data_IF_188020325763
#
_entry.id   IF_188020325763
#
_cell.length_a   1.000
_cell.length_b   1.000
_cell.length_c   1.000
_cell.angle_alpha   90.00
_cell.angle_beta   90.00
_cell.angle_gamma   90.00
#
_symmetry.space_group_name_H-M   'P 1'
#
loop_
_entity.id
_entity.type
_entity.pdbx_description
1 polymer ?
#
# COMPACT_ATOMS: atom_id res chain seq x y z
N UNK A 1 -9.94 9.00 35.14
CA UNK A 1 -8.63 9.31 35.48
C UNK A 1 -8.35 7.67 35.90
N UNK A 2 -7.46 6.96 35.67
CA UNK A 2 -7.41 5.62 35.91
C UNK A 2 -6.16 5.22 37.22
N UNK A 3 -6.11 4.68 38.64
CA UNK A 3 -5.09 4.81 39.59
C UNK A 3 -3.96 4.06 39.84
N UNK A 4 -2.99 4.14 40.47
CA UNK A 4 -1.90 3.40 40.32
C UNK A 4 -2.74 1.61 41.02
N UNK A 5 -3.70 1.72 41.63
CA UNK A 5 -4.34 0.39 41.97
C UNK A 5 -4.96 -0.47 41.00
N UNK A 6 -5.41 0.74 40.61
CA UNK A 6 -6.08 -0.05 39.05
C UNK A 6 -5.22 -0.48 37.82
N UNK A 7 -4.10 -0.09 37.90
CA UNK A 7 -2.88 -0.50 36.38
C UNK A 7 -2.22 -1.29 37.15
N UNK A 8 -2.04 -1.68 38.81
CA UNK A 8 -1.39 -2.62 39.45
C UNK A 8 -2.34 -3.78 39.36
N UNK A 9 -3.22 -3.94 39.24
CA UNK A 9 -4.14 -5.26 39.10
C UNK A 9 -4.44 -5.56 37.75
N UNK A 10 -4.77 -4.57 36.99
CA UNK A 10 -4.32 -4.95 35.50
C UNK A 10 -3.15 -5.62 34.87
N UNK A 11 -1.98 -5.24 35.82
CA UNK A 11 -0.72 -5.72 35.40
C UNK A 11 -0.22 -7.35 36.03
N UNK A 12 -0.83 -7.77 37.24
CA UNK A 12 -0.81 -8.58 37.42
C UNK A 12 -1.60 -9.82 36.83
N UNK A 13 -2.75 -9.53 36.06
CA UNK A 13 -3.48 -10.74 34.98
C UNK A 13 -2.21 -10.89 33.72
N UNK A 14 -1.25 -10.00 33.74
CA UNK A 14 -0.49 -10.25 32.54
C UNK A 14 0.68 -11.15 32.43
N UNK A 15 1.12 -11.93 31.60
CA UNK A 15 2.16 -12.89 31.44
C UNK A 15 3.67 -12.03 31.63
N UNK A 16 4.76 -12.44 32.11
CA UNK A 16 6.16 -11.92 32.02
C UNK A 16 6.39 -11.26 30.51
N UNK A 17 6.02 -12.29 29.31
CA UNK A 17 6.19 -11.36 28.13
C UNK A 17 5.74 -10.29 28.14
N UNK A 18 4.61 -9.64 28.31
CA UNK A 18 3.85 -8.79 28.27
C UNK A 18 3.94 -7.44 29.10
N UNK A 19 4.38 -8.09 29.96
CA UNK A 19 5.68 -7.27 31.20
C UNK A 19 6.59 -6.57 30.45
N UNK A 20 7.54 -7.70 29.80
CA UNK A 20 8.76 -7.31 29.37
C UNK A 20 8.48 -6.15 28.50
N UNK A 21 7.58 -6.90 27.66
CA UNK A 21 7.26 -5.52 26.16
C UNK A 21 6.67 -4.19 26.29
N UNK A 22 6.09 -4.28 27.85
CA UNK A 22 5.84 -2.68 28.49
C UNK A 22 6.61 -2.07 28.60
N UNK A 23 7.34 -2.89 29.56
CA UNK A 23 8.88 -2.35 29.93
C UNK A 23 9.67 -1.95 29.09
N UNK A 24 9.83 -2.64 27.86
CA UNK A 24 10.43 -2.41 26.66
C UNK A 24 10.25 -0.98 25.82
N UNK A 25 8.66 -0.90 26.05
CA UNK A 25 8.20 0.16 25.54
C UNK A 25 8.20 1.69 26.21
N UNK A 26 7.89 1.34 27.61
CA UNK A 26 8.45 2.37 28.73
C UNK A 26 9.66 2.81 28.46
N UNK A 27 10.55 1.80 28.33
CA UNK A 27 12.33 1.78 28.30
C UNK A 27 12.65 2.67 27.04
N UNK A 28 11.87 2.73 25.46
CA UNK A 28 11.96 3.23 24.83
C UNK A 28 11.98 4.13 24.26
N UNK A 29 10.38 4.63 25.07
CA UNK A 29 10.06 6.31 25.73
C UNK A 29 10.89 7.04 26.67
N UNK A 30 11.82 6.10 27.55
CA UNK A 30 12.47 6.81 28.47
C UNK A 30 13.67 7.22 28.25
N UNK A 31 14.48 6.42 26.98
CA UNK A 31 15.32 6.24 26.51
C UNK A 31 15.69 7.95 25.96
N UNK A 32 15.46 9.28 26.76
CA UNK A 32 16.38 10.73 26.61
C UNK A 32 17.77 9.76 26.52
N UNK A 33 18.37 9.81 25.19
CA UNK A 33 19.60 9.92 25.23
C UNK A 33 20.59 11.12 25.52
N UNK A 34 21.08 11.22 26.83
CA UNK A 34 21.69 12.30 27.20
C UNK A 34 22.35 13.13 26.27
N UNK A 35 22.90 14.10 26.09
CA UNK A 35 22.91 14.96 25.26
C UNK A 35 24.06 14.85 24.57
N UNK A 36 25.02 14.11 24.51
CA UNK A 36 26.17 13.98 24.03
C UNK A 36 26.47 13.31 22.78
N UNK A 37 25.53 12.69 22.17
CA UNK A 37 25.33 12.16 20.92
C UNK A 37 24.20 12.09 19.44
N UNK A 38 24.10 13.45 19.92
CA UNK A 38 22.90 13.67 19.02
C UNK A 38 23.23 14.33 17.84
N UNK A 39 23.12 13.61 16.70
CA UNK A 39 23.99 13.68 14.86
C UNK A 39 22.39 14.50 14.50
N UNK A 40 22.79 15.69 13.65
CA UNK A 40 21.80 16.11 12.64
C UNK A 40 21.28 15.05 11.52
N UNK A 41 20.20 14.44 11.66
CA UNK A 41 19.97 13.70 10.88
C UNK A 41 19.84 14.19 9.03
N UNK A 42 20.09 15.45 9.03
CA UNK A 42 19.68 16.51 7.91
C UNK A 42 21.02 16.60 6.94
N UNK A 43 22.31 16.41 7.98
CA UNK A 43 23.52 17.22 7.36
C UNK A 43 24.94 16.21 8.13
N UNK A 44 24.86 15.23 8.96
CA UNK A 44 25.68 14.67 9.69
C UNK A 44 26.44 15.39 10.37
N UNK A 45 25.82 16.62 10.65
CA UNK A 45 26.77 17.21 12.17
C UNK A 45 26.09 17.01 13.31
N UNK A 46 27.36 16.58 14.16
CA UNK A 46 27.22 16.71 15.34
C UNK A 46 26.97 17.90 16.72
N UNK A 47 27.62 19.19 15.76
CA UNK A 47 26.88 20.68 15.92
C UNK A 47 25.50 21.40 16.14
N UNK A 48 25.08 20.37 17.26
CA UNK A 48 23.44 20.45 17.57
C UNK A 48 23.09 20.83 18.98
N UNK A 49 21.80 21.83 19.04
CA UNK A 49 21.73 21.94 21.09
C UNK A 49 19.84 21.69 20.62
N UNK A 50 19.48 21.80 22.28
CA UNK A 50 18.48 21.91 22.40
C UNK A 50 17.29 22.76 21.72
N UNK A 51 16.44 22.97 21.43
CA UNK A 51 15.44 23.58 20.47
C UNK A 51 14.00 24.04 21.36
N UNK A 52 13.62 23.38 22.81
CA UNK A 52 12.78 23.47 23.15
C UNK A 52 11.83 22.09 23.33
N UNK A 53 10.79 22.11 22.74
CA UNK A 53 9.72 20.59 23.09
C UNK A 53 8.58 20.97 22.11
N UNK A 54 8.06 20.34 21.46
CA UNK A 54 6.86 20.34 21.00
C UNK A 54 5.23 20.14 21.59
N UNK A 55 4.02 20.04 21.00
CA UNK A 55 2.90 20.17 22.14
C UNK A 55 2.89 18.68 22.49
N UNK A 56 3.65 17.59 21.76
CA UNK A 56 3.53 16.24 22.08
C UNK A 56 5.00 16.09 23.74
N UNK A 57 5.03 17.03 24.34
CA UNK A 57 6.57 17.15 24.93
C UNK A 57 7.91 16.71 24.23
N UNK A 58 7.86 16.14 23.58
CA UNK A 58 8.73 15.87 22.54
C UNK A 58 10.58 16.80 22.37
N UNK A 59 11.77 16.20 22.64
CA UNK A 59 12.23 17.41 21.79
C UNK A 59 12.99 17.33 20.84
N UNK A 60 13.40 19.08 20.45
CA UNK A 60 13.71 19.43 19.52
C UNK A 60 14.71 19.80 19.84
N UNK A 61 15.51 19.75 18.79
CA UNK A 61 17.29 19.88 18.28
C UNK A 61 17.21 20.82 16.98
N UNK A 62 18.22 22.38 17.22
CA UNK A 62 18.41 22.81 16.09
C UNK A 62 20.27 22.56 15.89
N UNK A 63 20.50 22.29 14.40
CA UNK A 63 21.70 21.88 13.85
C UNK A 63 22.01 23.17 13.69
N UNK A 64 23.57 23.79 14.09
CA UNK A 64 24.10 25.15 14.22
C UNK A 64 24.66 24.99 12.79
N UNK A 65 25.45 24.20 11.92
CA UNK A 65 25.77 23.82 10.59
C UNK A 65 24.79 24.14 9.56
N UNK A 66 23.50 22.86 9.47
CA UNK A 66 22.37 23.26 8.42
C UNK A 66 21.30 24.10 8.79
N UNK A 67 21.41 25.21 10.23
CA UNK A 67 20.60 25.90 10.60
C UNK A 67 18.80 25.21 10.47
N UNK A 68 18.77 23.68 10.49
CA UNK A 68 17.48 23.36 10.26
C UNK A 68 16.80 22.88 11.63
N UNK A 69 15.64 22.54 12.23
CA UNK A 69 15.38 21.80 13.86
C UNK A 69 14.65 20.07 13.34
N UNK A 70 15.02 19.79 13.83
CA UNK A 70 14.87 18.23 13.97
C UNK A 70 14.25 17.84 14.96
N UNK A 71 13.70 16.31 15.35
CA UNK A 71 13.89 15.32 16.59
C UNK A 71 13.91 14.42 15.94
N UNK A 72 13.63 13.51 16.75
CA UNK A 72 13.53 11.47 17.27
C UNK A 72 12.12 11.24 15.65
N UNK A 73 11.65 11.71 15.16
CA UNK A 73 10.71 11.51 14.28
C UNK A 73 11.07 11.81 12.52
N UNK A 74 12.32 12.96 12.60
CA UNK A 74 12.67 13.37 11.25
C UNK A 74 13.08 12.30 10.80
N UNK A 75 12.64 12.45 9.19
CA UNK A 75 12.35 11.92 7.85
C UNK A 75 11.91 10.32 8.39
N UNK A 76 11.71 9.73 9.20
CA UNK A 76 10.74 9.20 9.69
C UNK A 76 8.92 9.42 8.62
N UNK A 77 8.59 8.33 8.84
CA UNK A 77 6.83 8.41 8.12
C UNK A 77 6.36 9.44 9.15
N UNK A 78 6.08 9.36 10.44
CA UNK A 78 5.67 10.26 11.57
C UNK A 78 5.89 11.84 11.34
N UNK A 79 6.96 12.47 10.18
CA UNK A 79 7.60 13.51 10.18
C UNK A 79 6.18 14.48 9.90
N UNK A 80 6.09 15.46 10.58
CA UNK A 80 4.96 16.65 10.30
C UNK A 80 3.58 16.30 10.95
N UNK A 81 3.59 14.69 11.51
CA UNK A 81 2.32 14.54 11.87
C UNK A 81 2.73 14.88 13.75
N UNK A 82 1.25 15.34 13.75
CA UNK A 82 0.90 16.13 15.36
C UNK A 82 0.55 14.98 16.50
N UNK A 83 0.01 13.97 15.67
CA UNK A 83 -0.89 12.41 15.88
C UNK A 83 0.41 11.58 16.86
N UNK A 84 -0.43 11.41 18.15
CA UNK A 84 0.20 10.00 19.28
C UNK A 84 0.26 9.19 18.31
N UNK A 85 1.12 7.66 18.75
CA UNK A 85 1.67 6.69 18.15
C UNK A 85 -0.24 5.72 18.75
N UNK A 86 -0.41 5.97 19.43
CA UNK A 86 -1.72 5.31 19.56
C UNK A 86 -3.05 5.52 18.88
N UNK A 87 -2.99 6.60 18.34
CA UNK A 87 -3.79 7.76 16.88
C UNK A 87 -3.41 6.76 16.03
N UNK A 88 -1.84 6.43 15.24
CA UNK A 88 -1.40 5.97 14.77
C UNK A 88 -1.55 4.15 14.72
N UNK A 89 -1.04 3.54 15.68
CA UNK A 89 -1.81 2.55 15.68
C UNK A 89 -3.09 1.91 15.58
N UNK A 90 -4.44 2.61 16.58
CA UNK A 90 -5.87 2.84 16.17
C UNK A 90 -6.02 2.96 14.51
N UNK A 91 -5.38 3.96 14.14
CA UNK A 91 -5.86 4.44 12.23
C UNK A 91 -5.53 2.84 11.27
N UNK A 92 -4.15 2.13 11.99
CA UNK A 92 -3.71 1.55 11.20
C UNK A 92 -5.00 -0.32 11.39
N UNK A 93 -5.50 -0.21 12.41
CA UNK A 93 -6.15 -1.19 12.85
C UNK A 93 -7.94 -0.78 11.72
N UNK A 94 -8.19 0.21 12.00
CA UNK A 94 -9.34 0.60 11.39
C UNK A 94 -8.55 0.67 9.67
N UNK A 95 -7.90 0.93 9.09
CA UNK A 95 -7.74 0.21 7.70
C UNK A 95 -7.01 -1.23 7.55
N UNK A 96 -6.94 -1.65 8.20
CA UNK A 96 -6.65 -2.95 8.07
C UNK A 96 -8.40 -4.15 8.05
N UNK A 97 -9.26 -3.54 8.88
CA UNK A 97 -10.83 -3.36 9.04
C UNK A 97 -11.41 -2.96 7.56
N UNK A 98 -10.98 -2.41 6.60
CA UNK A 98 -11.22 -1.59 5.87
C UNK A 98 -12.44 -0.74 5.40
N UNK A 99 -12.11 0.38 6.91
CA UNK A 99 -13.09 1.16 7.11
C UNK A 99 -13.19 2.54 6.20
N UNK A 100 -14.51 2.96 6.18
CA UNK A 100 -14.55 4.36 5.49
C UNK A 100 -13.79 5.50 6.15
N UNK A 101 -12.94 6.19 5.21
CA UNK A 101 -12.76 7.64 5.59
C UNK A 101 -12.97 8.39 6.40
N UNK A 102 -14.30 8.65 6.10
CA UNK A 102 -15.15 9.20 7.02
C UNK A 102 -15.63 9.17 8.64
N UNK A 103 -15.57 7.36 8.79
CA UNK A 103 -15.52 6.64 9.92
C UNK A 103 -14.42 6.47 10.43
N UNK A 104 -13.51 6.08 9.93
CA UNK A 104 -12.06 6.47 10.53
C UNK A 104 -11.68 7.74 11.12
N UNK A 105 -12.05 9.11 10.48
CA UNK A 105 -11.94 10.39 10.84
C UNK A 105 -12.71 10.83 12.43
N UNK A 106 -13.97 9.98 12.15
CA UNK A 106 -14.55 10.06 13.22
C UNK A 106 -14.04 9.20 14.78
N UNK A 107 -13.40 8.50 14.23
CA UNK A 107 -13.31 7.35 15.41
C UNK A 107 -12.07 7.33 15.93
N UNK A 108 -10.84 8.33 15.25
CA UNK A 108 -9.60 9.17 15.31
C UNK A 108 -9.68 10.61 16.35
N UNK A 109 -10.97 11.22 15.87
CA UNK A 109 -11.11 12.22 16.54
C UNK A 109 -10.70 13.33 15.25
N UNK A 110 -10.08 13.52 14.16
CA UNK A 110 -9.45 14.13 12.80
C UNK A 110 -10.59 14.78 11.99
N UNK A 111 -9.75 15.53 11.00
CA UNK A 111 -10.85 16.18 9.90
C UNK A 111 -10.43 15.14 8.81
N UNK A 112 -11.97 14.90 7.97
CA UNK A 112 -11.70 13.60 6.96
C UNK A 112 -10.12 13.65 5.64
N UNK A 113 -9.26 15.36 5.72
CA UNK A 113 -8.60 15.22 5.13
C UNK A 113 -7.39 15.26 6.00
N UNK A 114 -7.31 15.44 7.24
CA UNK A 114 -6.42 14.74 7.54
C UNK A 114 -6.17 13.57 7.57
N UNK A 115 -7.17 12.31 7.45
CA UNK A 115 -7.62 11.01 7.22
C UNK A 115 -6.97 10.91 6.22
N UNK A 116 -7.33 11.33 5.19
CA UNK A 116 -7.15 11.48 3.79
C UNK A 116 -4.92 11.06 3.54
N UNK A 117 -4.74 12.29 4.51
CA UNK A 117 -3.15 12.32 4.45
C UNK A 117 -2.79 10.68 4.95
N UNK A 118 -3.18 10.82 6.29
CA UNK A 118 -2.91 9.63 7.31
C UNK A 118 -2.66 8.29 6.29
N UNK A 119 -3.37 8.20 5.44
CA UNK A 119 -4.00 6.98 4.36
C UNK A 119 -3.13 6.95 3.36
N UNK A 120 -2.86 7.76 2.96
CA UNK A 120 -1.58 8.23 1.15
C UNK A 120 -0.13 8.37 1.86
N UNK A 121 0.09 8.20 3.22
CA UNK A 121 1.29 8.05 4.27
C UNK A 121 1.42 6.54 4.40
N UNK A 122 0.54 5.86 4.77
CA UNK A 122 0.51 4.75 5.60
C UNK A 122 1.03 3.81 3.76
N UNK A 123 0.07 4.11 2.88
CA UNK A 123 0.32 3.00 1.71
C UNK A 123 1.40 3.80 0.53
N UNK A 124 2.03 4.64 1.27
CA UNK A 124 3.30 5.15 0.67
C UNK A 124 4.45 4.38 1.17
N UNK A 125 4.67 4.07 2.47
CA UNK A 125 5.26 3.19 3.43
C UNK A 125 5.15 1.83 3.15
N UNK A 126 3.82 1.06 2.89
CA UNK A 126 3.33 -0.21 2.30
C UNK A 126 4.05 -0.19 0.83
N UNK A 127 4.00 0.89 0.08
CA UNK A 127 4.57 0.69 -1.56
C UNK A 127 5.86 0.66 -0.88
N UNK A 128 6.69 1.19 -0.35
CA UNK A 128 8.26 1.27 -0.40
C UNK A 128 8.82 -0.46 0.77
N UNK A 129 7.72 -0.98 1.22
CA UNK A 129 8.07 -2.34 1.80
C UNK A 129 7.43 -3.25 1.24
N UNK A 130 6.52 -3.08 -0.24
CA UNK A 130 6.17 -3.94 -1.32
C UNK A 130 7.27 -3.91 -2.70
N UNK A 131 7.36 -3.09 -2.94
CA UNK A 131 8.17 -2.94 -4.27
C UNK A 131 10.01 -3.59 -3.48
N UNK A 132 10.23 -3.89 -2.45
CA UNK A 132 11.51 -4.54 -2.45
C UNK A 132 11.63 -5.93 -2.18
N UNK A 133 10.44 -6.92 -2.55
CA UNK A 133 10.20 -7.81 -2.78
C UNK A 133 10.53 -8.41 -4.02
N UNK A 134 11.48 -9.72 -4.42
CA UNK A 134 11.34 -10.47 -5.47
C UNK A 134 10.97 -11.50 -5.33
N UNK A 135 9.96 -12.03 -6.54
CA UNK A 135 9.48 -13.44 -6.42
C UNK A 135 11.01 -14.52 -7.26
N UNK A 136 10.60 -15.68 -6.64
CA UNK A 136 11.35 -16.52 -6.78
C UNK A 136 10.83 -18.03 -6.84
N UNK A 137 11.26 -19.10 -7.38
CA UNK A 137 11.12 -20.68 -7.66
C UNK A 137 8.96 -20.42 -8.24
N UNK A 138 8.53 -21.24 -7.82
CA UNK A 138 7.26 -21.40 -8.63
C UNK A 138 5.89 -20.06 -8.53
N UNK A 139 5.53 -19.41 -9.47
CA UNK A 139 4.58 -18.02 -9.03
C UNK A 139 3.64 -18.20 -9.76
N UNK A 140 2.45 -18.18 -9.13
CA UNK A 140 0.95 -17.79 -10.06
C UNK A 140 1.26 -16.09 -10.40
N UNK A 141 0.87 -16.64 -12.07
CA UNK A 141 0.73 -14.76 -12.56
C UNK A 141 -0.62 -14.73 -13.47
N UNK A 142 -1.43 -13.08 -13.60
CA UNK A 142 -2.42 -12.83 -14.14
C UNK A 142 -2.93 -11.85 -14.37
N UNK A 143 -3.34 -11.29 -15.03
CA UNK A 143 -3.71 -9.78 -15.04
C UNK A 143 -5.54 -9.56 -14.49
N UNK A 144 -5.26 -8.48 -13.63
CA UNK A 144 -6.60 -8.15 -13.39
C UNK A 144 -6.98 -6.62 -13.63
N UNK A 145 -7.98 -6.92 -14.58
CA UNK A 145 -9.31 -5.55 -14.76
C UNK A 145 -9.78 -4.68 -14.53
N UNK A 146 -9.29 -3.91 -14.04
CA UNK A 146 -10.09 -2.47 -13.11
C UNK A 146 -10.57 -1.54 -13.58
N UNK A 147 -11.91 -0.83 -13.07
CA UNK A 147 -12.34 0.20 -14.68
C UNK A 147 -11.78 2.01 -13.72
N UNK A 148 -11.53 2.54 -14.88
CA UNK A 148 -10.97 3.54 -14.30
C UNK A 148 -12.09 4.75 -13.80
N UNK A 149 -11.68 5.04 -12.48
CA UNK A 149 -12.43 5.90 -11.72
C UNK A 149 -11.52 7.58 -11.46
N UNK A 150 -12.18 8.57 -11.71
CA UNK A 150 -11.70 9.67 -11.85
C UNK A 150 -12.11 10.49 -10.33
N UNK A 151 -12.78 9.75 -9.15
CA UNK A 151 -13.06 10.51 -8.14
C UNK A 151 -11.59 11.62 -7.47
N UNK A 152 -12.17 12.88 -7.56
CA UNK A 152 -11.42 13.75 -6.72
C UNK A 152 -10.82 14.69 -8.17
N UNK A 153 -11.22 14.37 -9.33
CA UNK A 153 -10.79 14.94 -10.60
C UNK A 153 -11.97 15.94 -10.54
N UNK A 154 -10.98 17.31 -10.87
CA UNK A 154 -12.04 18.73 -10.84
C UNK A 154 -12.74 18.64 -12.05
N UNK A 155 -13.79 19.65 -12.10
CA UNK A 155 -14.37 19.48 -13.33
C UNK A 155 -13.64 20.28 -14.64
N UNK A 156 -12.73 21.20 -14.27
CA UNK A 156 -11.70 21.64 -15.50
C UNK A 156 -10.85 20.63 -15.88
N UNK A 157 -10.61 19.73 -15.20
CA UNK A 157 -9.25 18.45 -15.82
C UNK A 157 -10.10 16.93 -15.94
N UNK A 158 -11.90 17.57 -16.63
CA UNK A 158 -12.34 16.22 -16.66
C UNK A 158 -11.86 15.66 -17.93
N UNK A 159 -11.59 14.78 -18.60
CA UNK A 159 -11.38 14.31 -20.01
C UNK A 159 -12.75 13.84 -20.42
N UNK A 160 -13.91 13.36 -19.76
CA UNK A 160 -15.30 12.83 -20.18
C UNK A 160 -16.43 13.52 -19.69
N UNK A 161 -17.46 13.59 -19.71
CA UNK A 161 -19.01 13.49 -19.30
C UNK A 161 -18.67 12.59 -17.79
N UNK A 162 -19.41 13.02 -17.06
CA UNK A 162 -19.82 12.64 -15.90
C UNK A 162 -20.69 11.41 -16.11
N UNK A 163 -20.44 10.26 -15.52
CA UNK A 163 -21.01 9.14 -15.42
C UNK A 163 -22.12 8.68 -14.53
N UNK A 164 -23.23 8.60 -15.44
CA UNK A 164 -24.75 8.33 -14.74
C UNK A 164 -25.13 7.30 -13.78
N UNK A 165 -25.76 6.94 -12.47
CA UNK A 165 -25.32 6.28 -11.76
C UNK A 165 -26.00 5.14 -12.77
N UNK A 166 -25.83 3.62 -12.74
CA UNK A 166 -26.86 2.73 -13.56
C UNK A 166 -25.53 2.37 -15.35
N UNK A 167 -25.47 3.56 -15.74
CA UNK A 167 -24.58 3.71 -16.95
C UNK A 167 -23.86 2.24 -17.22
N UNK A 168 -23.86 1.21 -18.31
CA UNK A 168 -23.05 0.57 -19.04
C UNK A 168 -21.89 1.35 -18.93
N UNK A 169 -20.59 0.58 -19.04
CA UNK A 169 -19.62 1.27 -19.88
C UNK A 169 -19.63 1.33 -21.01
N UNK A 170 -19.13 2.25 -21.81
CA UNK A 170 -18.99 2.59 -23.11
C UNK A 170 -18.48 1.23 -23.75
N UNK A 171 -17.57 0.38 -22.98
CA UNK A 171 -16.96 -0.59 -24.16
C UNK A 171 -17.22 -1.79 -23.31
N UNK A 172 -17.54 -2.88 -23.81
CA UNK A 172 -17.83 -4.33 -23.03
C UNK A 172 -16.88 -4.98 -23.25
N UNK A 173 -16.26 -5.90 -22.50
CA UNK A 173 -15.30 -6.79 -22.25
C UNK A 173 -14.03 -6.12 -21.54
N UNK A 174 -12.81 -6.36 -22.06
CA UNK A 174 -11.72 -5.61 -21.87
C UNK A 174 -11.27 -4.72 -22.71
N UNK A 175 -11.04 -3.49 -22.98
CA UNK A 175 -10.57 -2.16 -23.43
C UNK A 175 -9.55 -1.80 -22.77
N UNK A 176 -9.73 -0.71 -23.95
CA UNK A 176 -8.78 0.82 -22.98
C UNK A 176 -8.99 1.57 -22.12
N UNK A 177 -10.59 1.22 -21.81
CA UNK A 177 -11.19 1.90 -20.57
C UNK A 177 -11.22 0.60 -19.02
N UNK A 178 -9.67 0.12 -19.40
CA UNK A 178 -9.75 -0.67 -18.39
C UNK A 178 -8.23 -0.50 -17.57
N UNK A 179 -8.25 -0.02 -16.53
CA UNK A 179 -6.68 -0.30 -15.74
C UNK A 179 -6.03 -1.77 -16.23
N UNK A 180 -5.51 -1.84 -16.53
CA UNK A 180 -4.73 -3.25 -16.82
C UNK A 180 -3.67 -3.39 -15.30
N UNK A 181 -3.99 -4.96 -14.37
CA UNK A 181 -2.71 -4.59 -13.21
C UNK A 181 -2.23 -6.02 -13.42
N UNK A 182 -1.42 -5.97 -13.37
CA UNK A 182 -0.54 -7.56 -13.50
C UNK A 182 -0.14 -8.25 -11.94
N UNK A 183 -0.38 -8.95 -11.72
CA UNK A 183 -0.77 -9.74 -10.30
C UNK A 183 0.30 -11.04 -10.45
N UNK A 184 1.25 -10.71 -9.49
CA UNK A 184 1.86 -12.45 -8.80
C UNK A 184 2.47 -12.84 -8.23
N UNK A 185 2.54 -13.64 -7.62
CA UNK A 185 2.94 -14.40 -6.23
C UNK A 185 3.22 -15.31 -6.34
N UNK A 186 4.24 -15.71 -5.47
CA UNK A 186 5.16 -16.56 -5.14
C UNK A 186 4.37 -17.92 -3.76
N UNK A 187 5.43 -18.70 -4.22
CA UNK A 187 5.91 -19.96 -3.12
C UNK A 187 5.84 -19.74 -1.72
N UNK A 188 6.54 -18.60 -1.32
CA UNK A 188 6.84 -17.73 -0.31
C UNK A 188 5.71 -16.60 0.12
N UNK A 189 4.75 -16.25 -0.55
CA UNK A 189 3.72 -15.05 -0.07
C UNK A 189 4.41 -13.83 -0.37
N UNK A 190 5.41 -13.65 -1.35
CA UNK A 190 6.23 -12.61 -2.22
C UNK A 190 5.00 -12.62 -2.96
N UNK A 191 4.59 -11.07 -3.18
CA UNK A 191 3.27 -10.96 -3.88
C UNK A 191 3.56 -9.40 -4.90
N UNK A 192 2.85 -9.00 -5.99
CA UNK A 192 3.26 -7.92 -6.25
C UNK A 192 1.79 -7.49 -7.54
N UNK A 193 1.42 -6.23 -7.43
CA UNK A 193 0.01 -5.93 -8.00
C UNK A 193 0.47 -4.58 -8.45
N UNK A 194 0.84 -4.52 -9.85
CA UNK A 194 1.16 -3.25 -10.74
C UNK A 194 0.56 -3.02 -11.76
N UNK A 195 -0.16 -1.57 -11.55
CA UNK A 195 -0.51 -0.94 -12.91
C UNK A 195 0.44 -0.70 -14.15
N UNK A 196 0.06 -1.49 -15.40
CA UNK A 196 1.02 -1.36 -16.41
C UNK A 196 -0.06 -0.83 -17.50
N UNK A 197 -0.83 0.16 -17.45
CA UNK A 197 -1.35 0.94 -18.39
C UNK A 197 -3.45 0.51 -18.89
N UNK A 198 -3.27 0.58 -20.00
CA UNK A 198 -4.69 0.50 -20.05
C UNK A 198 -4.99 -1.23 -21.24
N UNK A 199 -5.85 -1.47 -20.95
CA UNK A 199 -6.73 -2.64 -21.89
C UNK A 199 -5.47 -3.44 -21.83
N UNK A 200 -5.95 -4.70 -22.84
CA UNK A 200 -5.06 -6.39 -22.19
C UNK A 200 -4.25 -6.24 -22.25
N UNK A 201 -3.92 -7.41 -21.26
CA UNK A 201 -2.23 -7.76 -20.89
C UNK A 201 -1.85 -8.44 -22.59
N UNK A 202 -0.09 -7.44 -22.40
CA UNK A 202 0.55 -8.16 -23.06
C UNK A 202 2.04 -8.06 -22.44
N UNK A 203 2.83 -8.70 -23.65
CA UNK A 203 4.10 -9.12 -23.08
C UNK A 203 5.03 -7.51 -22.77
N UNK A 204 5.10 -6.59 -23.45
CA UNK A 204 5.48 -5.47 -22.77
C UNK A 204 5.12 -4.98 -21.30
N UNK A 205 3.96 -5.57 -21.33
CA UNK A 205 3.58 -4.81 -19.64
C UNK A 205 3.98 -6.41 -18.76
N UNK A 206 3.83 -7.44 -18.86
CA UNK A 206 4.57 -8.40 -18.48
C UNK A 206 6.09 -7.50 -17.83
N UNK A 207 7.30 -7.65 -19.11
CA UNK A 207 8.78 -7.40 -18.86
C UNK A 207 8.98 -5.96 -18.17
N UNK A 208 8.07 -4.91 -18.33
CA UNK A 208 7.90 -3.48 -17.19
C UNK A 208 7.90 -4.04 -15.82
N UNK A 209 7.38 -5.15 -15.38
CA UNK A 209 7.72 -5.63 -14.18
C UNK A 209 9.12 -6.92 -13.82
N UNK A 210 9.81 -6.73 -14.78
CA UNK A 210 10.71 -7.76 -14.83
C UNK A 210 11.92 -7.46 -14.03
N UNK A 211 11.95 -6.68 -13.10
CA UNK A 211 12.73 -6.23 -11.76
C UNK A 211 12.11 -6.77 -10.82
N UNK A 212 11.13 -7.32 -10.57
CA UNK A 212 10.71 -8.24 -9.39
C UNK A 212 10.85 -9.33 -9.72
N UNK A 213 11.23 -10.73 -10.75
CA UNK A 213 11.24 -11.78 -11.28
C UNK A 213 12.71 -12.23 -10.82
N UNK A 214 12.64 -12.85 -10.18
CA UNK A 214 14.47 -13.53 -9.68
C UNK A 214 14.22 -14.47 -10.37
N UNK A 215 15.00 -15.57 -9.52
CA UNK A 215 15.17 -16.49 -10.19
C UNK A 215 13.59 -18.28 -10.51
N UNK A 216 13.16 -17.62 -11.25
CA UNK A 216 11.70 -18.71 -11.84
C UNK A 216 12.16 -19.38 -11.97
N UNK A 217 11.51 -20.93 -11.52
CA UNK A 217 11.55 -21.98 -11.90
C UNK A 217 10.06 -22.59 -12.44
N UNK A 218 9.01 -21.91 -12.76
CA UNK A 218 7.74 -22.12 -13.18
C UNK A 218 7.21 -21.12 -12.81
N UNK A 219 6.22 -21.08 -14.11
CA UNK A 219 5.05 -20.02 -13.91
C UNK A 219 3.88 -20.51 -14.06
N UNK A 220 3.29 -21.04 -13.63
CA UNK A 220 1.62 -21.06 -13.30
C UNK A 220 0.46 -20.21 -14.04
N UNK A 221 -0.15 -20.33 -14.91
CA UNK A 221 -0.90 -19.26 -15.66
C UNK A 221 -1.86 -19.68 -16.41
N UNK A 222 -2.68 -18.37 -16.72
CA UNK A 222 -3.66 -19.00 -17.81
C UNK A 222 -3.28 -19.39 -19.23
N UNK A 223 -4.10 -20.05 -19.89
CA UNK A 223 -3.49 -20.11 -21.29
C UNK A 223 -3.10 -18.75 -22.47
N UNK A 224 -3.02 -17.78 -21.85
CA UNK A 224 -2.73 -16.17 -22.47
C UNK A 224 -1.25 -16.62 -23.34
N UNK A 225 -1.48 -15.96 -24.38
CA UNK A 225 0.31 -16.43 -25.16
C UNK A 225 1.51 -15.01 -24.86
N UNK A 226 0.72 -13.96 -24.74
CA UNK A 226 1.76 -13.26 -23.88
C UNK A 226 2.71 -13.77 -22.12
N UNK A 227 1.66 -14.33 -21.85
CA UNK A 227 2.54 -14.94 -20.59
C UNK A 227 3.64 -16.52 -21.25
N UNK A 228 3.18 -17.22 -22.09
CA UNK A 228 3.81 -18.00 -22.94
C UNK A 228 5.71 -17.14 -23.32
N UNK A 229 5.34 -15.85 -23.78
CA UNK A 229 6.08 -15.12 -24.33
C UNK A 229 7.10 -14.63 -23.01
N UNK A 230 6.66 -14.16 -21.50
CA UNK A 230 7.18 -14.11 -20.05
C UNK A 230 7.87 -14.99 -19.77
N UNK A 231 7.22 -16.38 -19.69
CA UNK A 231 7.94 -17.40 -19.65
C UNK A 231 9.18 -18.21 -20.39
N UNK A 232 9.61 -17.85 -21.85
CA UNK A 232 10.66 -17.61 -22.76
C UNK A 232 11.17 -17.29 -22.23
N UNK A 233 11.06 -15.29 -22.35
CA UNK A 233 12.05 -14.65 -21.92
C UNK A 233 13.09 -14.66 -20.72
N UNK A 234 12.02 -15.33 -19.50
CA UNK A 234 12.99 -15.53 -18.23
C UNK A 234 13.64 -16.96 -18.39
N UNK A 235 13.28 -17.62 -19.34
CA UNK A 235 14.03 -18.65 -19.64
C UNK A 235 13.43 -19.88 -18.73
N UNK A 236 12.25 -19.68 -18.64
CA UNK A 236 11.49 -20.93 -17.87
C UNK A 236 10.35 -21.67 -17.90
N UNK A 237 9.48 -21.97 -17.66
CA UNK A 237 8.11 -23.19 -18.40
C UNK A 237 7.15 -22.00 -18.17
N UNK A 238 6.47 -22.50 -18.68
CA UNK A 238 4.61 -22.00 -18.54
C UNK A 238 3.89 -23.09 -18.15
N UNK A 239 3.21 -23.74 -16.73
CA UNK A 239 2.38 -24.61 -16.38
C UNK A 239 1.16 -23.79 -16.38
N UNK A 240 0.52 -24.35 -18.06
CA UNK A 240 -1.22 -23.82 -18.05
C UNK A 240 -2.14 -24.64 -17.20
N UNK A 241 -3.10 -23.67 -16.91
CA UNK A 241 -4.50 -24.05 -16.65
C UNK A 241 -5.19 -24.59 -18.14
N UNK A 242 -5.42 -25.97 -18.83
CA UNK A 242 -6.24 -26.07 -20.09
C UNK A 242 -7.38 -25.51 -20.27
N UNK A 243 -7.01 -24.76 -21.08
CA UNK A 243 -8.85 -24.21 -21.72
C UNK A 243 -9.86 -24.98 -22.56
N UNK A 244 -10.78 -25.44 -21.98
CA UNK A 244 -11.91 -26.63 -22.50
C UNK A 244 -13.32 -25.40 -23.42
N UNK A 245 -13.78 -25.65 -24.45
CA UNK A 245 -14.96 -25.63 -24.54
C UNK A 245 -16.33 -25.65 -23.32
N UNK A 246 -16.04 -27.12 -23.29
CA UNK A 246 -17.14 -28.01 -22.57
C UNK A 246 -16.32 -28.28 -21.17
N UNK A 247 -15.44 -27.71 -20.43
CA UNK A 247 -15.77 -28.11 -19.06
C UNK A 247 -14.65 -27.11 -18.72
N UNK A 248 -15.16 -26.11 -17.46
CA UNK A 248 -14.18 -25.39 -16.71
C UNK A 248 -13.35 -26.22 -16.12
N UNK A 249 -12.26 -25.96 -15.90
CA UNK A 249 -10.50 -26.42 -15.81
C UNK A 249 -10.26 -25.38 -14.32
N UNK A 250 -9.78 -25.49 -13.24
CA UNK A 250 -9.57 -24.56 -12.56
C UNK A 250 -7.49 -25.16 -11.98
N UNK A 251 -7.22 -26.70 -12.58
CA UNK A 251 -6.00 -27.41 -11.99
C UNK A 251 -5.46 -27.13 -13.16
N UNK A 252 -4.14 -27.37 -12.95
CA UNK A 252 -3.21 -27.38 -14.29
C UNK A 252 -3.07 -29.10 -14.54
N UNK A 253 -2.11 -29.94 -15.87
CA UNK A 253 -2.42 -31.20 -15.94
C UNK A 253 -1.67 -32.12 -14.24
N UNK A 254 -1.13 -31.19 -13.76
CA UNK A 254 -0.20 -31.59 -12.46
C UNK A 254 -0.68 -31.20 -11.20
N UNK A 255 -2.02 -30.48 -11.35
CA UNK A 255 -2.67 -30.27 -9.98
C UNK A 255 -2.62 -28.56 -9.51
N UNK A 256 -2.22 -27.80 -9.71
CA UNK A 256 -1.36 -26.87 -9.58
C UNK A 256 -2.80 -25.51 -9.73
N UNK A 257 -3.13 -24.86 -8.73
CA UNK A 257 -4.28 -24.20 -9.21
C UNK A 257 -3.90 -22.29 -9.57
N UNK A 258 -4.71 -21.48 -9.86
CA UNK A 258 -4.47 -19.95 -9.51
C UNK A 258 -4.72 -19.40 -8.41
N UNK A 259 -4.85 -19.77 -6.77
CA UNK A 259 -5.92 -19.89 -6.11
C UNK A 259 -5.77 -18.75 -5.60
N UNK A 260 -4.26 -18.37 -5.02
CA UNK A 260 -3.91 -17.49 -4.22
C UNK A 260 -4.00 -16.43 -4.64
N UNK A 261 -3.69 -16.02 -6.22
CA UNK A 261 -3.90 -14.83 -6.90
C UNK A 261 -5.19 -14.73 -7.24
N UNK A 262 -5.96 -15.41 -7.61
CA UNK A 262 -7.63 -15.18 -7.51
C UNK A 262 -8.03 -14.84 -6.34
N UNK A 263 -8.03 -15.16 -4.98
CA UNK A 263 -8.44 -14.62 -4.15
C UNK A 263 -7.55 -13.13 -3.67
N UNK A 264 -6.16 -12.60 -4.54
CA UNK A 264 -5.84 -11.33 -4.16
C UNK A 264 -6.73 -10.54 -5.05
N UNK A 265 -7.04 -10.82 -6.19
CA UNK A 265 -7.73 -10.20 -6.70
C UNK A 265 -9.00 -10.01 -6.20
N UNK A 266 -9.79 -11.24 -5.99
CA UNK A 266 -11.25 -10.36 -5.16
C UNK A 266 -10.94 -10.04 -4.33
N UNK A 267 -10.04 -9.85 -3.39
CA UNK A 267 -10.05 -9.29 -1.90
C UNK A 267 -10.04 -7.45 -2.90
N UNK A 268 -8.92 -7.47 -3.59
CA UNK A 268 -8.77 -5.57 -4.39
C UNK A 268 -10.65 -5.59 -4.94
N UNK A 269 -10.93 -6.20 -5.51
CA UNK A 269 -12.57 -6.07 -6.34
C UNK A 269 -13.39 -5.94 -4.83
N UNK A 270 -13.31 -6.63 -3.40
CA UNK A 270 -14.04 -6.46 -2.53
C UNK A 270 -13.82 -5.37 -2.18
N UNK A 271 -12.62 -4.65 -1.69
CA UNK A 271 -12.38 -3.29 -1.05
C UNK A 271 -12.27 -2.54 -1.37
N UNK A 272 -12.62 -2.05 -3.44
CA UNK A 272 -13.04 -1.36 -4.32
C UNK A 272 -14.72 -1.06 -3.59
N UNK A 273 -15.25 -1.97 -3.67
CA UNK A 273 -17.28 -2.06 -3.42
C UNK A 273 -17.04 -1.10 -2.06
N UNK A 274 -16.90 -1.57 -0.88
CA UNK A 274 -16.96 -1.53 0.03
C UNK A 274 -16.67 -0.04 0.53
N UNK A 275 -15.26 0.90 -0.44
CA UNK A 275 -15.02 2.02 -0.53
C UNK A 275 -15.42 2.96 -1.41
N UNK A 276 -16.87 2.11 -1.91
CA UNK A 276 -17.39 3.32 -2.95
C UNK A 276 -16.56 3.66 -4.57
N UNK A 277 -15.22 3.16 -4.64
CA UNK A 277 -14.60 3.46 -5.68
C UNK A 277 -13.46 3.77 -5.24
N UNK A 278 -12.23 4.00 -5.64
CA UNK A 278 -10.85 4.19 -5.63
C UNK A 278 -10.85 5.20 -6.69
N UNK A 279 -10.14 6.27 -6.26
CA UNK A 279 -9.82 7.14 -7.47
C UNK A 279 -8.43 6.39 -7.95
N UNK A 280 -8.29 6.42 -9.45
CA UNK A 280 -7.45 5.62 -9.90
C UNK A 280 -6.04 6.09 -10.06
N UNK A 281 -5.91 7.19 -9.81
CA UNK A 281 -4.88 8.22 -9.50
C UNK A 281 -3.62 7.66 -8.09
N UNK A 282 -4.81 6.90 -6.68
CA UNK A 282 -4.29 6.38 -6.02
C UNK A 282 -4.08 4.94 -5.68
N UNK A 283 -5.09 4.36 -6.66
CA UNK A 283 -4.74 3.20 -6.93
C UNK A 283 -3.72 2.29 -6.38
N UNK A 284 -2.36 2.57 -6.93
CA UNK A 284 -1.10 1.67 -6.60
C UNK A 284 -0.79 1.43 -5.32
N UNK A 285 -1.62 2.72 -4.31
CA UNK A 285 -0.72 2.62 -3.00
C UNK A 285 -2.19 1.47 -2.16
N UNK A 286 -3.06 1.62 -2.84
CA UNK A 286 -4.72 0.80 -2.06
C UNK A 286 -4.09 -0.70 -2.36
N UNK A 287 -3.33 -1.04 -3.69
CA UNK A 287 -3.14 -2.13 -4.12
C UNK A 287 -1.63 -3.03 -2.91
N UNK A 288 -1.09 -2.19 -2.98
CA UNK A 288 0.43 -2.37 -2.05
C UNK A 288 -0.01 -2.39 -0.63
N UNK A 289 -0.84 -1.64 -0.17
CA UNK A 289 -1.44 -2.12 1.15
C UNK A 289 -1.98 -2.97 1.46
N UNK A 290 -2.77 -3.55 0.03
CA UNK A 290 -3.58 -4.99 0.18
C UNK A 290 -2.40 -5.75 0.41
N UNK A 291 -1.67 -5.68 -0.26
CA UNK A 291 -0.96 -6.90 -0.50
C UNK A 291 -0.10 -7.08 0.86
N UNK A 292 0.51 -6.04 1.43
CA UNK A 292 0.95 -5.71 3.15
C UNK A 292 0.19 -6.55 4.10
N UNK A 293 -1.04 -6.11 3.86
CA UNK A 293 -2.33 -6.54 4.88
C UNK A 293 -2.66 -8.38 4.93
N UNK A 294 -2.64 -8.54 3.55
CA UNK A 294 -2.56 -10.04 3.23
C UNK A 294 -1.82 -10.76 3.84
N UNK A 295 -0.23 -10.26 3.20
CA UNK A 295 0.58 -10.68 4.07
C UNK A 295 0.99 -10.81 5.66
N UNK A 296 0.29 -10.02 6.38
CA UNK A 296 0.13 -9.60 7.87
C UNK A 296 -0.58 -10.64 8.38
N UNK A 297 -1.72 -10.79 7.54
CA UNK A 297 -2.94 -11.52 7.44
C UNK A 297 -2.40 -13.22 8.20
N UNK A 298 -1.09 -13.48 7.20
CA UNK A 298 -0.63 -15.29 7.21
C UNK A 298 0.04 -15.36 8.09
N UNK A 299 1.16 -14.33 8.76
CA UNK A 299 1.98 -14.41 9.35
C UNK A 299 1.32 -14.24 11.24
N UNK A 300 0.48 -13.32 11.44
CA UNK A 300 0.24 -13.10 12.61
C UNK A 300 -1.60 -12.85 13.17
N UNK A 301 -1.38 -12.71 14.28
CA UNK A 301 -3.56 -12.34 14.77
C UNK A 301 -4.01 -11.63 14.20
N UNK A 302 -4.70 -11.47 13.85
CA UNK A 302 -5.90 -9.90 13.85
C UNK A 302 -5.91 -9.06 14.92
N UNK A 303 -5.51 -8.85 15.78
CA UNK A 303 -5.22 -8.31 17.13
C UNK A 303 -3.54 -7.74 17.29
N UNK A 304 -2.87 -8.40 16.50
CA UNK A 304 -1.09 -8.13 16.59
C UNK A 304 -0.96 -7.42 15.45
N UNK A 305 -1.68 -7.60 14.66
CA UNK A 305 -1.11 -7.36 12.99
C UNK A 305 -1.41 -5.45 12.96
N UNK A 306 -2.08 -3.95 13.64
CA UNK A 306 -1.66 -3.05 13.90
C UNK A 306 -0.24 -2.71 14.73
N UNK A 307 -0.10 -2.91 15.33
CA UNK A 307 1.48 -3.10 16.20
C UNK A 307 2.64 -3.53 15.02
N UNK A 308 2.65 -4.98 14.61
CA UNK A 308 3.48 -5.22 13.57
C UNK A 308 3.83 -4.51 12.62
N UNK A 309 2.36 -3.80 11.78
CA UNK A 309 2.73 -2.74 10.65
C UNK A 309 3.34 -1.80 11.22
N UNK A 310 2.41 -1.02 12.36
CA UNK A 310 3.47 -0.02 12.93
C UNK A 310 5.13 -0.52 13.11
N UNK A 311 5.39 -1.04 13.15
CA UNK A 311 7.01 -1.71 13.14
C UNK A 311 7.75 -1.25 12.30
N UNK A 312 6.51 -2.18 10.93
CA UNK A 312 7.65 -1.85 9.90
C UNK A 312 7.52 -0.68 9.29
N UNK A 313 6.51 0.36 9.11
CA UNK A 313 6.43 1.74 9.27
C UNK A 313 7.42 2.85 9.50
N UNK A 314 8.06 2.32 10.81
CA UNK A 314 9.05 3.48 11.36
C UNK A 314 10.30 3.14 10.73
N UNK A 315 10.55 2.25 9.57
CA UNK A 315 11.68 1.94 9.00
C UNK A 315 11.76 2.74 7.50
N UNK A 316 10.38 2.93 7.53
CA UNK A 316 9.81 3.61 6.07
C UNK A 316 10.25 5.39 6.11
N UNK A 317 10.32 5.58 4.95
CA UNK A 317 10.87 6.94 4.64
C UNK A 317 9.35 7.92 4.92
N UNK A 318 10.10 9.45 5.37
CA UNK A 318 9.34 10.11 5.76
C UNK A 318 8.70 10.69 3.98
N UNK A 319 6.94 10.68 3.91
CA UNK A 319 6.28 11.61 3.26
C UNK A 319 5.51 12.59 3.42
N UNK A 320 5.39 13.43 2.71
CA UNK A 320 4.78 14.98 3.02
C UNK A 320 3.24 14.70 2.17
N UNK A 321 2.44 15.32 2.88
CA UNK A 321 1.50 16.00 2.07
C UNK A 321 1.10 16.22 0.65
N UNK A 322 1.65 17.26 0.53
CA UNK A 322 2.09 17.82 -0.88
C UNK A 322 2.29 16.76 -2.01
N UNK A 323 3.06 15.55 -1.64
CA UNK A 323 3.70 14.54 -2.58
C UNK A 323 2.31 14.25 -2.94
N UNK A 324 1.45 13.96 -1.95
CA UNK A 324 0.01 13.19 -2.18
C UNK A 324 -1.01 13.80 -3.82
N UNK A 325 -0.65 15.16 -3.03
CA UNK A 325 -1.87 16.10 -4.48
C UNK A 325 -0.60 16.14 -5.84
N UNK A 326 0.45 16.10 -5.40
CA UNK A 326 1.06 15.38 -6.93
C UNK A 326 1.23 14.41 -7.77
N UNK A 327 0.65 13.25 -7.00
CA UNK A 327 0.59 12.02 -7.74
C UNK A 327 -0.22 12.10 -8.61
N UNK A 328 0.71 11.60 -10.12
CA UNK A 328 0.59 11.74 -11.14
C UNK A 328 -0.66 9.99 -11.96
N UNK A 329 -1.43 11.08 -12.34
CA UNK A 329 -2.23 9.47 -13.55
C UNK A 329 -1.53 8.38 -13.86
N UNK A 330 -1.18 7.60 -12.86
CA UNK A 330 -0.59 6.11 -13.61
C UNK A 330 -1.01 5.18 -14.94
N UNK A 331 -2.13 6.24 -15.35
CA UNK A 331 -2.57 5.44 -17.23
C UNK A 331 -2.40 6.75 -18.13
N UNK A 332 -2.39 7.02 -19.57
CA UNK A 332 -2.97 7.66 -20.08
C UNK A 332 -3.98 8.08 -20.35
N UNK A 333 -4.93 9.00 -20.00
CA UNK A 333 -5.89 9.38 -20.13
C UNK A 333 -6.74 9.77 -21.37
N UNK A 334 -5.62 10.57 -22.25
CA UNK A 334 -5.78 10.58 -23.83
C UNK A 334 -5.74 9.33 -24.30
N UNK A 335 -5.18 8.07 -24.31
CA UNK A 335 -5.31 6.80 -24.69
C UNK A 335 -6.84 6.28 -24.26
N UNK A 336 -7.02 6.42 -23.15
CA UNK A 336 -8.77 6.70 -22.83
C UNK A 336 -9.71 6.83 -23.00
N UNK A 337 -9.31 8.37 -23.44
CA UNK A 337 -10.66 9.39 -23.61
C UNK A 337 -10.17 10.71 -24.59
N UNK A 338 -9.48 10.54 -25.86
CA UNK A 338 -9.32 10.88 -26.71
C UNK A 338 -10.49 11.56 -27.47
N UNK A 339 -10.84 10.35 -27.96
CA UNK A 339 -12.31 9.72 -28.87
C UNK A 339 -13.58 10.47 -28.31
N UNK A 340 -13.52 10.79 -27.13
CA UNK A 340 -14.65 11.70 -27.11
C UNK A 340 -14.48 13.06 -27.45
N UNK A 341 -13.26 13.71 -27.63
CA UNK A 341 -13.58 15.14 -27.76
C UNK A 341 -14.35 15.99 -26.87
N UNK A 342 -13.94 16.03 -25.30
CA UNK A 342 -14.19 16.35 -24.69
C UNK A 342 -13.76 17.07 -23.39
N UNK A 343 -13.88 18.14 -22.41
CA UNK A 343 -13.06 18.67 -21.35
C UNK A 343 -11.63 19.21 -22.32
N UNK A 344 -10.58 18.62 -20.99
CA UNK A 344 -9.30 18.55 -21.70
C UNK A 344 -9.13 18.17 -23.14
N UNK A 345 -9.45 17.51 -23.53
CA UNK A 345 -9.53 17.01 -24.75
C UNK A 345 -10.69 17.65 -26.06
N UNK A 346 -10.87 18.72 -25.77
CA UNK A 346 -12.04 19.26 -26.70
C UNK A 346 -11.30 19.98 -27.57
N UNK A 347 -10.28 19.77 -27.54
CA UNK A 347 -9.72 20.53 -28.93
C UNK A 347 -9.27 19.53 -29.83
#
# INVERSE_FOLDING_TARGET
MINEKQVIDFLKTKDKSYIDYLFSLLNNNLNNTDSSDQVCPICGSTHVKKNGKDSNERQRYLCKECHRTFNDRTHTLFSWSHLTMEQWILFVDLEISEMKLEDEAHFLGVSTTTCFYMRHKLYHAATEIINNQILSGEIEVDTQYLSINLKGTMPHNMPRYSKKRGGQSAFRGISHHKVSVICAVDENDHMIMNITGLGSESFEKYISNEMYFGDIKEIISDSKSCIQQLANHLGTTNNKVPTSPTEKRYLTRDGKSLGVINEMMTEVAGLIIKTKGIGTRYLQGYLNFNILRKQMKYRYKRNEMPEKIMNLLVETSSFRNISVLATPMPISLKEAYYEYRYGIFAE
#
